data_IF_005104277466
#
_entry.id   IF_005104277466
#
_cell.length_a   1.000
_cell.length_b   1.000
_cell.length_c   1.000
_cell.angle_alpha   90.00
_cell.angle_beta   90.00
_cell.angle_gamma   90.00
#
_symmetry.space_group_name_H-M   'P 1'
#
loop_
_entity.id
_entity.type
_entity.pdbx_description
1 polymer ?
#
# COMPACT_ATOMS: atom_id res chain seq x y z
N UNK A 1 13.80 -0.91 -26.21
CA UNK A 1 12.96 -1.04 -25.66
C UNK A 1 12.76 -2.39 -24.81
N UNK A 2 13.39 -2.08 -23.68
CA UNK A 2 13.30 -3.66 -22.85
C UNK A 2 12.22 -3.46 -21.78
N UNK A 3 11.25 -4.06 -22.29
CA UNK A 3 10.02 -4.11 -21.00
C UNK A 3 10.22 -4.58 -19.39
N UNK A 4 10.71 -3.91 -18.81
CA UNK A 4 10.95 -4.30 -17.29
C UNK A 4 10.24 -5.07 -16.93
N UNK A 5 10.21 -6.32 -16.68
CA UNK A 5 9.49 -7.51 -16.12
C UNK A 5 8.89 -6.54 -14.83
N UNK A 6 7.53 -6.55 -14.64
CA UNK A 6 7.17 -5.55 -13.36
C UNK A 6 7.34 -6.56 -12.24
N UNK A 7 8.25 -7.06 -11.35
CA UNK A 7 8.31 -7.92 -10.07
C UNK A 7 7.38 -7.04 -9.51
N UNK A 8 6.32 -7.61 -8.13
CA UNK A 8 5.35 -6.66 -7.46
C UNK A 8 6.26 -6.86 -6.10
N UNK A 9 5.83 -5.82 -5.52
CA UNK A 9 6.89 -5.44 -4.65
C UNK A 9 6.32 -5.29 -3.76
N UNK A 10 5.26 -5.29 -3.53
CA UNK A 10 3.75 -4.91 -2.55
C UNK A 10 2.81 -6.02 -2.76
N UNK A 11 2.83 -6.40 -1.40
CA UNK A 11 1.09 -7.26 -1.51
C UNK A 11 -0.26 -6.59 -0.82
N UNK A 12 -1.20 -6.68 -1.52
CA UNK A 12 -2.66 -5.48 -0.58
C UNK A 12 -3.29 -6.30 -0.91
N UNK A 13 -3.93 -6.58 0.30
CA UNK A 13 -5.24 -6.95 0.86
C UNK A 13 -6.24 -6.17 0.78
N UNK A 14 -7.78 -6.50 0.07
CA UNK A 14 -9.20 -5.69 -0.22
C UNK A 14 -9.58 -6.18 0.65
N UNK A 15 -10.39 -5.49 2.42
CA UNK A 15 -10.93 -5.94 3.28
C UNK A 15 -12.28 -5.08 3.09
N UNK A 16 -13.15 -5.47 3.66
CA UNK A 16 -14.82 -4.83 3.62
C UNK A 16 -14.59 -4.67 5.38
N UNK A 17 -14.88 -3.41 5.90
CA UNK A 17 -14.13 -2.77 7.64
C UNK A 17 -15.86 -3.07 7.77
N UNK A 18 -15.72 -3.17 9.34
CA UNK A 18 -17.03 -3.32 10.22
C UNK A 18 -18.15 -2.10 10.28
N UNK A 19 -17.55 -1.16 9.53
CA UNK A 19 -17.78 0.56 9.38
C UNK A 19 -18.85 0.16 7.83
N UNK A 20 -18.74 -0.62 6.86
CA UNK A 20 -19.09 -0.77 5.82
C UNK A 20 -18.50 -0.32 4.99
N UNK A 21 -17.11 -0.01 5.19
CA UNK A 21 -16.42 0.55 3.59
C UNK A 21 -15.40 -0.20 3.35
N UNK A 22 -14.92 -0.26 2.01
CA UNK A 22 -13.73 -0.92 1.23
C UNK A 22 -12.76 -0.22 1.88
N UNK A 23 -11.44 -1.22 2.23
CA UNK A 23 -10.43 -0.32 2.25
C UNK A 23 -9.23 -1.15 1.78
N UNK A 24 -8.04 -0.60 1.76
CA UNK A 24 -6.99 -1.41 1.55
C UNK A 24 -5.72 -2.06 2.65
N UNK A 25 -5.51 -3.08 3.01
CA UNK A 25 -4.39 -3.39 4.31
C UNK A 25 -3.19 -3.88 3.90
N UNK A 26 -2.25 -3.06 3.77
CA UNK A 26 -2.12 -2.19 4.00
C UNK A 26 -2.17 -0.91 3.64
N UNK A 27 -2.62 0.17 3.94
CA UNK A 27 -2.80 1.40 3.08
C UNK A 27 -1.70 1.95 2.31
N UNK A 28 -2.32 2.94 1.50
CA UNK A 28 -1.17 3.64 0.33
C UNK A 28 -0.24 4.60 1.54
N UNK A 29 -1.75 5.15 2.36
CA UNK A 29 -0.35 5.82 3.57
C UNK A 29 0.86 4.92 4.70
N UNK A 30 -0.27 4.10 4.71
CA UNK A 30 1.04 2.85 5.20
C UNK A 30 2.35 2.70 4.38
N UNK A 31 2.36 2.10 3.07
CA UNK A 31 3.19 1.72 2.14
C UNK A 31 3.78 3.30 2.10
N UNK A 32 3.56 4.86 2.04
CA UNK A 32 3.78 5.54 1.86
C UNK A 32 5.09 5.58 2.86
N UNK A 33 4.34 5.78 4.49
CA UNK A 33 5.26 5.70 5.78
C UNK A 33 6.27 4.59 5.74
N UNK A 34 6.04 3.34 5.45
CA UNK A 34 6.87 2.14 5.65
C UNK A 34 8.33 2.62 4.73
N UNK A 35 8.31 3.11 3.35
CA UNK A 35 9.05 3.57 2.11
C UNK A 35 9.93 4.65 3.11
N UNK A 36 8.87 5.84 3.16
CA UNK A 36 9.94 6.79 4.40
C UNK A 36 10.88 6.22 5.07
N UNK A 37 10.35 5.81 6.10
CA UNK A 37 11.04 4.34 7.44
C UNK A 37 12.56 3.98 6.74
N UNK A 38 12.13 3.20 5.69
CA UNK A 38 13.23 2.21 5.26
C UNK A 38 14.00 3.25 4.68
N UNK A 39 13.61 3.80 3.83
CA UNK A 39 14.93 4.94 3.23
C UNK A 39 15.52 5.83 4.01
N UNK A 40 15.36 6.00 5.29
CA UNK A 40 16.21 6.39 6.59
C UNK A 40 16.76 5.73 7.17
N UNK A 41 16.14 4.57 7.60
CA UNK A 41 17.14 3.50 8.20
C UNK A 41 18.49 3.75 7.27
N UNK A 42 18.16 3.28 5.71
CA UNK A 42 19.30 3.02 5.04
C UNK A 42 20.33 3.81 5.40
N UNK A 43 20.14 5.16 4.97
CA UNK A 43 20.60 6.39 5.23
C UNK A 43 21.66 5.87 6.59
N UNK A 44 21.24 5.64 7.75
CA UNK A 44 21.21 5.59 9.19
C UNK A 44 22.28 4.81 9.18
N UNK A 45 22.13 3.25 8.19
CA UNK A 45 22.98 2.63 8.57
C UNK A 45 24.57 2.56 7.57
N UNK A 46 24.88 3.93 6.98
CA UNK A 46 25.79 3.82 6.23
C UNK A 46 26.57 4.97 7.13
N UNK A 47 26.25 5.27 8.13
CA UNK A 47 26.88 6.34 9.69
C UNK A 47 27.74 5.41 10.13
N UNK A 48 27.38 4.26 10.10
CA UNK A 48 28.21 3.37 11.15
C UNK A 48 29.27 2.47 10.15
N UNK A 49 29.81 2.90 8.90
CA UNK A 49 30.85 2.46 7.95
C UNK A 49 32.12 2.96 7.79
N UNK A 50 32.85 3.05 8.27
CA UNK A 50 33.95 4.05 8.57
C UNK A 50 35.07 4.33 7.50
N UNK A 51 35.34 5.20 6.80
CA UNK A 51 36.61 5.23 6.24
C UNK A 51 37.49 4.03 6.42
N UNK A 52 37.93 3.63 5.27
CA UNK A 52 39.40 3.07 5.28
C UNK A 52 40.40 3.83 5.76
N UNK A 53 40.60 4.84 5.30
CA UNK A 53 41.34 5.91 5.77
C UNK A 53 41.54 6.48 7.25
N UNK A 54 40.36 6.27 8.02
CA UNK A 54 40.20 6.70 9.25
C UNK A 54 40.56 5.46 10.04
N UNK A 55 40.29 4.26 9.55
CA UNK A 55 41.09 3.05 9.84
C UNK A 55 42.61 2.58 10.31
N UNK A 56 43.20 3.56 8.60
CA UNK A 56 44.22 3.08 8.60
C UNK A 56 45.44 4.39 9.27
N UNK A 57 44.53 5.12 9.61
CA UNK A 57 45.61 6.31 10.11
C UNK A 57 45.70 5.63 11.94
N UNK A 58 44.38 4.82 12.09
CA UNK A 58 44.27 4.31 13.31
C UNK A 58 45.57 3.11 13.70
N UNK A 59 45.48 2.51 12.76
CA UNK A 59 46.36 1.31 12.94
C UNK A 59 48.14 2.14 12.52
N UNK A 60 48.51 3.71 12.61
CA UNK A 60 49.46 4.27 12.40
C UNK A 60 50.52 3.84 10.96
N UNK A 61 49.83 3.67 10.08
CA UNK A 61 50.20 3.80 8.59
C UNK A 61 49.70 4.72 7.88
N UNK A 62 49.69 6.04 8.07
CA UNK A 62 49.29 7.00 7.05
C UNK A 62 49.33 8.27 7.61
N UNK A 63 50.27 9.34 6.43
CA UNK A 63 50.70 11.13 6.67
C UNK A 63 49.37 12.08 6.50
N UNK A 64 49.19 12.14 7.60
CA UNK A 64 48.35 13.72 7.49
C UNK A 64 47.63 14.39 6.27
N UNK A 65 47.01 14.05 5.76
CA UNK A 65 45.68 14.53 4.49
C UNK A 65 43.87 14.41 4.75
N UNK A 66 43.94 12.68 5.67
CA UNK A 66 42.67 12.49 5.90
C UNK A 66 41.81 12.91 6.63
N UNK A 67 42.19 13.49 7.40
CA UNK A 67 41.83 13.94 8.81
C UNK A 67 40.73 15.06 8.28
N UNK A 68 39.91 15.54 7.34
CA UNK A 68 38.94 16.55 7.18
C UNK A 68 38.18 16.26 5.77
N UNK A 69 38.03 14.93 5.66
CA UNK A 69 36.85 13.98 4.93
C UNK A 69 35.70 13.92 5.31
N UNK A 70 34.47 14.52 4.94
CA UNK A 70 33.48 14.35 5.88
C UNK A 70 33.37 12.88 5.73
N UNK A 71 32.20 12.79 6.35
CA UNK A 71 31.78 10.77 7.08
C UNK A 71 30.76 10.71 5.54
N UNK A 72 30.85 8.92 5.30
CA UNK A 72 30.00 9.15 4.06
C UNK A 72 28.68 9.26 4.41
N UNK A 73 27.96 8.90 5.60
CA UNK A 73 26.61 9.79 6.02
C UNK A 73 26.44 11.07 5.96
N UNK A 74 27.39 12.00 6.03
CA UNK A 74 27.61 13.72 5.77
C UNK A 74 27.68 13.78 4.54
N UNK A 75 28.26 12.88 3.80
CA UNK A 75 28.20 13.19 2.03
C UNK A 75 27.08 12.28 1.29
N UNK A 76 26.32 11.37 1.96
CA UNK A 76 24.97 11.34 1.76
C UNK A 76 23.64 11.77 1.91
N UNK A 77 24.41 12.44 3.17
CA UNK A 77 23.03 12.96 3.88
C UNK A 77 22.55 14.65 3.36
N UNK A 78 23.71 14.95 2.67
CA UNK A 78 23.66 16.46 2.81
C UNK A 78 23.82 16.81 1.12
N UNK A 79 23.50 15.01 -0.03
CA UNK A 79 23.75 15.00 -0.82
C UNK A 79 22.03 15.45 -1.20
N UNK A 80 21.61 17.15 -1.84
CA UNK A 80 20.10 17.18 -2.25
C UNK A 80 19.80 16.71 -3.49
N UNK A 81 21.06 16.67 -4.37
CA UNK A 81 20.47 15.91 -5.48
C UNK A 81 20.23 14.95 -5.97
N UNK A 82 20.85 14.02 -5.55
CA UNK A 82 21.22 12.90 -5.63
C UNK A 82 20.03 12.08 -4.50
N UNK A 83 19.98 12.14 -3.26
CA UNK A 83 19.06 11.37 -2.67
C UNK A 83 18.04 12.06 -2.64
N UNK A 84 17.88 13.13 -2.27
CA UNK A 84 16.33 13.51 -1.79
C UNK A 84 15.47 14.18 -3.49
N UNK A 85 16.32 14.10 -4.57
CA UNK A 85 15.30 13.82 -5.59
C UNK A 85 14.87 12.17 -5.89
N UNK A 86 15.83 11.03 -5.54
CA UNK A 86 15.13 9.60 -5.72
C UNK A 86 14.15 9.53 -4.48
N UNK A 87 14.14 10.30 -3.25
CA UNK A 87 13.36 9.95 -2.18
C UNK A 87 11.94 10.50 -3.17
N UNK A 88 12.06 12.14 -3.46
CA UNK A 88 10.94 12.98 -4.52
C UNK A 88 10.37 12.08 -5.32
N UNK A 89 11.71 11.21 -6.27
CA UNK A 89 11.19 10.49 -7.43
C UNK A 89 9.84 9.44 -6.98
N UNK A 90 10.68 8.41 -5.93
CA UNK A 90 9.58 7.76 -5.32
C UNK A 90 7.98 7.78 -4.51
N UNK A 91 8.46 8.96 -4.13
CA UNK A 91 6.87 10.06 -3.56
C UNK A 91 6.35 9.94 -4.71
N UNK A 92 6.65 10.35 -5.51
CA UNK A 92 5.52 10.86 -6.45
C UNK A 92 4.86 9.27 -7.13
N UNK A 93 5.62 8.79 -7.38
CA UNK A 93 5.68 7.27 -7.45
C UNK A 93 3.89 6.85 -6.76
N UNK A 94 4.27 6.76 -5.38
CA UNK A 94 3.42 6.49 -4.46
C UNK A 94 1.89 7.71 -4.63
N UNK A 95 2.39 8.59 -4.88
CA UNK A 95 0.97 9.93 -4.74
C UNK A 95 0.22 9.03 -6.20
N UNK A 96 0.83 9.21 -6.93
CA UNK A 96 0.55 8.70 -8.85
C UNK A 96 -0.29 7.07 -8.62
N UNK A 97 -0.22 6.42 -7.58
CA UNK A 97 -1.47 5.32 -7.32
C UNK A 97 -2.14 5.79 -6.68
N UNK A 98 -2.30 6.73 -5.76
CA UNK A 98 -3.79 7.19 -5.06
C UNK A 98 -4.99 7.24 -5.18
N UNK A 99 -5.10 8.05 -6.22
CA UNK A 99 -6.44 7.84 -7.63
C UNK A 99 -7.08 6.74 -8.18
N UNK A 100 -5.93 6.09 -7.87
CA UNK A 100 -6.04 4.64 -9.22
C UNK A 100 -6.70 3.65 -7.99
N UNK A 101 -6.45 3.86 -6.81
CA UNK A 101 -6.70 2.72 -5.70
C UNK A 101 -7.83 3.63 -5.11
N UNK A 102 -8.57 4.85 -5.05
CA UNK A 102 -9.96 5.33 -4.43
C UNK A 102 -10.65 5.12 -5.62
N UNK A 103 -10.24 4.74 -7.15
CA UNK A 103 -11.05 4.62 -7.86
C UNK A 103 -11.91 3.04 -7.80
N UNK A 104 -10.54 1.94 -7.46
CA UNK A 104 -10.95 1.03 -7.70
C UNK A 104 -11.68 0.44 -6.33
N UNK A 105 -11.75 1.14 -5.28
CA UNK A 105 -12.38 1.00 -4.02
C UNK A 105 -13.73 1.61 -4.03
N UNK A 106 -14.33 2.75 -4.88
CA UNK A 106 -15.05 3.64 -4.97
C UNK A 106 -15.87 2.59 -6.20
N UNK A 107 -15.84 1.90 -7.30
CA UNK A 107 -15.46 0.67 -7.87
C UNK A 107 -16.83 -0.10 -6.98
N UNK A 108 -16.42 -1.11 -5.88
CA UNK A 108 -16.88 -2.19 -5.10
C UNK A 108 -17.62 -1.35 -4.47
N UNK A 109 -17.73 -0.15 -3.64
CA UNK A 109 -18.39 0.65 -2.83
C UNK A 109 -19.67 0.79 -4.21
N UNK A 110 -19.84 1.40 -5.43
CA UNK A 110 -20.82 1.58 -6.12
C UNK A 110 -21.58 0.72 -6.48
N UNK A 111 -20.76 -0.63 -6.70
CA UNK A 111 -21.43 -2.15 -7.34
C UNK A 111 -22.12 -2.95 -6.70
N UNK A 112 -21.30 -2.81 -5.33
CA UNK A 112 -21.82 -3.90 -4.14
C UNK A 112 -22.07 -3.08 -2.90
N UNK A 113 -22.44 -1.95 -2.02
CA UNK A 113 -22.76 -1.16 -1.38
C UNK A 113 -24.11 -2.20 -0.91
N UNK A 114 -25.19 -1.81 -1.97
CA UNK A 114 -26.70 -2.60 -1.45
C UNK A 114 -26.54 -3.68 -0.85
N UNK A 115 -25.20 -4.40 -0.75
CA UNK A 115 -25.25 -6.04 -0.36
C UNK A 115 -24.79 -6.22 1.12
N UNK A 116 -24.00 -5.04 1.78
CA UNK A 116 -23.65 -5.07 2.84
C UNK A 116 -24.16 -4.04 3.88
N UNK A 117 -24.55 -2.62 2.67
CA UNK A 117 -25.81 -1.53 4.09
C UNK A 117 -26.75 -1.87 4.21
N UNK A 118 -27.33 -3.22 3.88
CA UNK A 118 -28.99 -3.97 4.14
C UNK A 118 -28.83 -3.71 5.69
N UNK A 119 -29.80 -3.62 6.40
CA UNK A 119 -29.97 -4.75 7.64
C UNK A 119 -30.64 -5.93 7.41
N UNK A 120 -30.24 -7.04 7.25
CA UNK A 120 -30.53 -8.06 7.11
C UNK A 120 -31.29 -8.87 8.03
N UNK A 121 -31.72 -8.40 9.15
CA UNK A 121 -32.35 -9.15 10.42
C UNK A 121 -33.62 -8.31 9.53
N UNK A 122 -33.88 -6.87 9.70
CA UNK A 122 -34.78 -5.46 9.37
C UNK A 122 -35.59 -6.54 8.61
N UNK A 123 -34.69 -6.33 7.22
CA UNK A 123 -34.89 -7.30 5.97
C UNK A 123 -35.84 -8.62 5.97
N UNK A 124 -35.14 -9.41 6.86
CA UNK A 124 -35.92 -10.88 7.01
C UNK A 124 -37.18 -10.95 7.84
N UNK A 125 -36.96 -10.28 8.55
CA UNK A 125 -38.86 -9.80 9.62
C UNK A 125 -39.41 -9.43 8.83
N UNK A 126 -39.37 -8.25 7.85
CA UNK A 126 -40.27 -8.26 6.82
C UNK A 126 -40.61 -8.92 5.90
N UNK A 127 -39.77 -9.81 5.69
CA UNK A 127 -40.26 -10.83 4.38
C UNK A 127 -40.97 -11.89 4.72
N UNK A 128 -40.90 -12.18 6.15
CA UNK A 128 -41.93 -12.75 6.67
C UNK A 128 -42.86 -12.76 7.02
N UNK A 129 -43.44 -11.43 7.29
CA UNK A 129 -44.18 -10.53 7.38
C UNK A 129 -45.45 -10.22 6.33
N UNK A 130 -44.36 -10.68 5.35
CA UNK A 130 -45.35 -10.21 3.50
C UNK A 130 -45.87 -11.40 3.15
N UNK A 131 -45.78 -12.50 3.56
CA UNK A 131 -46.75 -14.08 3.18
C UNK A 131 -46.99 -13.61 1.32
N UNK A 132 -45.16 -13.45 0.82
CA UNK A 132 -45.12 -13.52 -0.38
C UNK A 132 -46.05 -14.65 -0.76
N UNK A 133 -46.14 -15.18 -2.58
CA UNK A 133 -46.19 -16.49 -2.93
C UNK A 133 -44.79 -16.86 -2.95
N UNK A 134 -45.06 -18.38 -3.14
CA UNK A 134 -43.62 -19.72 -3.60
C UNK A 134 -42.95 -18.67 -4.44
N UNK A 135 -43.25 -18.74 -5.50
CA UNK A 135 -43.04 -18.10 -6.79
C UNK A 135 -41.94 -16.75 -6.55
N UNK A 136 -41.89 -15.86 -5.92
CA UNK A 136 -41.44 -14.86 -5.74
C UNK A 136 -40.06 -15.28 -4.55
N UNK A 137 -39.87 -16.01 -3.93
CA UNK A 137 -39.14 -16.65 -2.98
C UNK A 137 -38.00 -17.08 -4.19
N UNK A 138 -38.65 -17.88 -5.05
CA UNK A 138 -37.67 -18.48 -5.73
C UNK A 138 -36.69 -17.56 -7.12
N UNK A 139 -37.55 -16.46 -7.00
CA UNK A 139 -36.71 -14.77 -7.52
C UNK A 139 -35.54 -14.62 -6.96
N UNK A 140 -36.27 -14.40 -6.01
CA UNK A 140 -35.59 -13.73 -4.78
C UNK A 140 -34.29 -14.27 -4.88
N UNK A 141 -34.03 -16.13 -4.62
CA UNK A 141 -33.08 -17.11 -4.18
C UNK A 141 -32.24 -16.59 -5.55
N UNK A 142 -32.98 -16.86 -6.56
CA UNK A 142 -32.01 -16.96 -8.05
C UNK A 142 -31.53 -16.01 -7.82
N UNK A 143 -31.82 -14.49 -7.75
CA UNK A 143 -31.37 -13.31 -7.81
C UNK A 143 -29.91 -13.62 -7.12
N UNK A 144 -30.57 -13.38 -6.16
CA UNK A 144 -28.69 -14.04 -5.08
C UNK A 144 -27.69 -14.85 -5.24
N UNK A 145 -28.27 -16.07 -6.18
CA UNK A 145 -27.41 -16.93 -6.36
C UNK A 145 -26.57 -16.10 -7.99
N UNK A 146 -27.64 -15.38 -8.60
CA UNK A 146 -26.70 -14.68 -9.79
C UNK A 146 -25.91 -13.99 -9.35
N UNK A 147 -25.75 -12.96 -7.79
CA UNK A 147 -25.30 -12.22 -7.44
C UNK A 147 -23.94 -12.57 -6.74
N UNK A 148 -24.09 -14.38 -5.88
CA UNK A 148 -23.41 -14.75 -6.05
C UNK A 148 -22.19 -15.28 -6.85
N UNK A 149 -22.58 -15.65 -8.01
CA UNK A 149 -21.80 -15.71 -9.00
C UNK A 149 -21.26 -14.62 -9.98
N UNK A 150 -21.29 -13.47 -9.77
CA UNK A 150 -20.96 -12.49 -9.97
C UNK A 150 -19.87 -11.67 -9.43
N UNK A 151 -19.77 -11.82 -7.98
CA UNK A 151 -18.96 -11.42 -7.16
C UNK A 151 -18.10 -12.63 -7.20
N UNK A 152 -17.92 -14.07 -7.69
CA UNK A 152 -17.34 -14.95 -8.04
C UNK A 152 -15.95 -14.79 -8.51
N UNK A 153 -17.00 -14.38 -9.98
CA UNK A 153 -16.54 -14.01 -10.93
C UNK A 153 -15.40 -12.83 -11.26
N UNK A 154 -15.65 -12.11 -10.17
CA UNK A 154 -14.73 -10.72 -9.95
C UNK A 154 -12.99 -11.05 -9.27
N UNK A 155 -13.17 -12.59 -8.64
CA UNK A 155 -11.86 -12.93 -8.85
C UNK A 155 -11.42 -13.17 -9.60
#
# INVERSE_FOLDING_TARGET
DKKTEVIPIFNVMVFLEKNNRVELRPSVQDIFNMIHNVSRELITVVSHVPRLVETAEDAGQGGSKAANLPSFYESISNDEDATLKTIVSITTGVSSIVEKVQSFLSYWEKKYRHIWDQDKDAYIRRYDKAKKPLSAFDGDITKYKELQDEVVAEE
#
